data_IF_589422132321
#
_entry.id   IF_589422132321
#
_cell.length_a   1.000
_cell.length_b   1.000
_cell.length_c   1.000
_cell.angle_alpha   90.00
_cell.angle_beta   90.00
_cell.angle_gamma   90.00
#
_symmetry.space_group_name_H-M   'P 1'
#
loop_
_entity.id
_entity.type
_entity.pdbx_description
1 polymer ?
#
# COMPACT_ATOMS: atom_id res chain seq x y z
N UNK A 1 -51.66 21.78 -32.42
CA UNK A 1 -50.52 22.28 -31.95
C UNK A 1 -50.04 21.81 -30.63
N UNK A 2 -50.87 21.26 -29.87
CA UNK A 2 -50.54 20.21 -28.65
C UNK A 2 -49.57 19.13 -28.89
N UNK A 3 -49.75 18.44 -30.05
CA UNK A 3 -49.30 17.08 -30.77
C UNK A 3 -47.32 17.23 -30.65
N UNK A 4 -47.38 18.53 -31.20
CA UNK A 4 -46.17 18.90 -31.67
C UNK A 4 -45.45 19.51 -30.55
N UNK A 5 -46.16 20.11 -29.07
CA UNK A 5 -45.57 20.42 -27.91
C UNK A 5 -45.06 19.55 -27.25
N UNK A 6 -45.91 18.14 -26.48
CA UNK A 6 -45.85 17.35 -26.49
C UNK A 6 -44.47 16.55 -26.98
N UNK A 7 -44.56 16.17 -28.48
CA UNK A 7 -43.12 15.68 -28.74
C UNK A 7 -42.16 16.37 -28.91
N UNK A 8 -41.93 17.52 -28.93
CA UNK A 8 -40.61 18.50 -28.33
C UNK A 8 -40.19 18.54 -27.15
N UNK A 9 -41.62 18.60 -26.00
CA UNK A 9 -40.74 18.47 -24.68
C UNK A 9 -40.79 17.19 -24.15
N UNK A 10 -41.37 16.00 -24.69
CA UNK A 10 -40.68 14.82 -24.66
C UNK A 10 -39.29 14.10 -24.84
N UNK A 11 -38.64 14.82 -26.27
CA UNK A 11 -37.83 15.03 -26.90
C UNK A 11 -36.41 15.89 -25.92
N UNK A 12 -37.04 16.88 -25.25
CA UNK A 12 -36.22 18.06 -24.57
C UNK A 12 -35.85 16.83 -23.16
N UNK A 13 -36.68 16.20 -22.72
CA UNK A 13 -36.64 15.29 -21.85
C UNK A 13 -35.60 13.73 -21.63
N UNK A 14 -35.93 13.31 -23.24
CA UNK A 14 -35.31 12.19 -23.16
C UNK A 14 -33.66 13.08 -23.18
N UNK A 15 -33.43 13.55 -23.67
CA UNK A 15 -31.93 14.31 -23.94
C UNK A 15 -31.67 14.77 -22.83
N UNK A 16 -32.03 15.55 -21.45
CA UNK A 16 -31.86 15.70 -20.29
C UNK A 16 -31.74 14.61 -19.46
N UNK A 17 -32.50 13.61 -19.64
CA UNK A 17 -32.33 12.54 -19.04
C UNK A 17 -31.25 11.70 -19.20
N UNK A 18 -30.62 11.24 -20.83
CA UNK A 18 -29.67 10.67 -21.24
C UNK A 18 -28.44 11.29 -20.74
N UNK A 19 -28.52 12.69 -20.97
CA UNK A 19 -27.49 13.53 -20.58
C UNK A 19 -26.83 13.84 -18.64
N UNK A 20 -28.06 13.44 -18.40
CA UNK A 20 -28.15 13.53 -16.90
C UNK A 20 -27.28 12.36 -16.49
N UNK A 21 -28.11 10.97 -17.21
CA UNK A 21 -27.65 9.83 -17.10
C UNK A 21 -25.97 9.29 -17.17
N UNK A 22 -25.68 10.01 -18.30
CA UNK A 22 -23.62 9.81 -19.08
C UNK A 22 -23.15 10.92 -17.85
N UNK A 23 -23.71 11.99 -17.03
CA UNK A 23 -22.94 12.60 -16.64
C UNK A 23 -22.79 11.71 -15.08
N UNK A 24 -23.83 11.30 -14.59
CA UNK A 24 -23.63 9.94 -13.57
C UNK A 24 -22.72 9.13 -13.68
N UNK A 25 -22.90 7.80 -14.71
CA UNK A 25 -21.97 7.05 -14.78
C UNK A 25 -20.99 7.43 -15.02
N UNK A 26 -20.44 8.79 -16.07
CA UNK A 26 -19.22 9.09 -15.54
C UNK A 26 -18.28 9.49 -14.24
N UNK A 27 -19.08 10.34 -13.39
CA UNK A 27 -18.89 10.81 -12.10
C UNK A 27 -18.57 9.05 -11.34
N UNK A 28 -19.60 7.95 -11.17
CA UNK A 28 -19.17 6.81 -10.73
C UNK A 28 -17.94 6.14 -10.91
N UNK A 29 -17.67 6.64 -12.58
CA UNK A 29 -16.68 5.43 -13.36
C UNK A 29 -15.04 5.85 -12.37
N UNK A 30 -15.51 7.38 -12.37
CA UNK A 30 -13.95 7.95 -12.02
C UNK A 30 -14.02 7.58 -10.22
N UNK A 31 -15.22 7.73 -9.38
CA UNK A 31 -14.77 7.60 -8.32
C UNK A 31 -14.85 5.74 -8.00
N UNK A 32 -15.30 4.93 -8.60
CA UNK A 32 -14.91 3.39 -8.66
C UNK A 32 -13.67 2.95 -9.15
N UNK A 33 -13.08 3.70 -10.27
CA UNK A 33 -11.63 3.73 -10.16
C UNK A 33 -11.03 4.60 -9.21
N UNK A 34 -10.52 5.51 -9.42
CA UNK A 34 -10.53 5.47 -7.35
C UNK A 34 -9.92 4.70 -6.17
N UNK A 35 -11.27 4.32 -5.98
CA UNK A 35 -11.09 3.45 -5.15
C UNK A 35 -10.54 2.12 -5.39
N UNK A 36 -10.67 2.11 -6.51
CA UNK A 36 -10.27 0.21 -7.20
C UNK A 36 -8.57 0.32 -7.15
N UNK A 37 -8.15 1.74 -7.29
CA UNK A 37 -6.78 2.19 -7.62
C UNK A 37 -6.45 2.01 -6.04
N UNK A 38 -6.53 2.43 -4.84
CA UNK A 38 -6.53 2.63 -3.59
C UNK A 38 -6.32 1.45 -3.16
N UNK A 39 -7.38 0.64 -3.42
CA UNK A 39 -7.00 -0.74 -2.86
C UNK A 39 -6.04 -1.77 -3.58
N UNK A 40 -5.75 -1.58 -5.02
CA UNK A 40 -4.74 -2.34 -5.36
C UNK A 40 -3.75 -1.92 -4.88
N UNK A 41 -3.17 -0.60 -4.49
CA UNK A 41 -2.08 0.08 -4.22
C UNK A 41 -1.76 -0.51 -2.69
N UNK A 42 -2.97 -0.20 -1.58
CA UNK A 42 -2.87 -0.61 -0.65
C UNK A 42 -2.35 -2.54 -0.43
N UNK A 43 -3.48 -3.19 -1.02
CA UNK A 43 -2.86 -4.67 -1.06
C UNK A 43 -1.44 -5.04 -1.84
N UNK A 44 -0.26 -4.05 -2.73
CA UNK A 44 0.74 -4.44 -3.56
C UNK A 44 1.28 -3.78 -1.95
N UNK A 45 1.32 -3.03 -0.98
CA UNK A 45 2.33 -2.35 -0.04
C UNK A 45 2.10 -3.20 1.30
N UNK A 46 1.02 -3.84 1.12
CA UNK A 46 1.08 -4.80 2.02
C UNK A 46 1.25 -6.20 1.80
N UNK A 47 1.69 -6.69 0.33
CA UNK A 47 2.17 -7.63 -0.04
C UNK A 47 3.39 -7.69 0.31
N UNK A 48 4.05 -6.57 -0.35
CA UNK A 48 5.54 -5.77 -0.06
C UNK A 48 5.83 -5.96 1.07
N UNK A 49 5.03 -5.50 2.76
CA UNK A 49 5.66 -5.91 3.50
C UNK A 49 5.48 -7.45 4.34
N UNK A 50 4.79 -8.03 3.92
CA UNK A 50 4.51 -9.25 3.91
C UNK A 50 6.13 -10.36 3.70
N UNK A 51 5.97 -9.97 2.42
CA UNK A 51 7.49 -10.51 1.56
C UNK A 51 9.10 -9.52 2.24
N UNK A 52 8.61 -8.64 2.94
CA UNK A 52 9.76 -8.29 3.36
C UNK A 52 9.87 -8.89 4.99
N UNK A 53 8.94 -9.22 5.56
CA UNK A 53 8.72 -10.02 6.93
C UNK A 53 9.55 -11.25 6.59
N UNK A 54 8.95 -12.28 5.40
CA UNK A 54 9.16 -13.52 5.44
C UNK A 54 10.44 -13.39 5.24
N UNK A 55 11.31 -12.48 4.47
CA UNK A 55 12.54 -12.65 4.06
C UNK A 55 13.56 -12.66 5.20
N UNK A 56 12.92 -11.40 6.23
CA UNK A 56 13.77 -10.90 7.08
C UNK A 56 13.72 -11.79 8.10
N UNK A 57 12.77 -12.60 8.59
CA UNK A 57 12.52 -13.48 9.40
C UNK A 57 13.02 -14.80 8.91
N UNK A 58 13.43 -15.33 7.68
CA UNK A 58 14.43 -16.05 7.04
C UNK A 58 15.56 -15.93 7.52
N UNK A 59 16.04 -14.33 6.88
CA UNK A 59 17.42 -14.29 7.35
C UNK A 59 17.67 -14.46 8.94
N UNK A 60 16.60 -13.55 10.01
CA UNK A 60 17.61 -13.70 11.23
C UNK A 60 16.96 -14.45 12.21
N UNK A 61 16.07 -16.40 11.35
CA UNK A 61 16.14 -17.34 11.96
C UNK A 61 17.26 -18.20 12.21
N UNK A 62 18.08 -18.04 10.83
CA UNK A 62 19.26 -18.98 10.82
C UNK A 62 20.65 -18.00 11.29
N UNK A 63 21.50 -19.00 11.74
CA UNK A 63 22.96 -18.48 11.49
C UNK A 63 23.71 -18.13 10.17
N UNK A 64 24.48 -17.02 10.07
CA UNK A 64 25.59 -16.93 8.51
C UNK A 64 25.56 -17.90 8.04
N UNK A 65 26.24 -19.06 8.93
CA UNK A 65 27.09 -20.34 8.61
C UNK A 65 26.04 -21.25 7.94
N UNK A 66 24.84 -21.34 8.66
CA UNK A 66 23.74 -22.02 7.79
C UNK A 66 22.78 -21.46 6.59
N UNK A 67 22.77 -20.31 6.41
CA UNK A 67 22.25 -19.73 5.69
C UNK A 67 22.59 -19.84 4.34
N UNK A 68 22.30 -20.85 3.13
CA UNK A 68 23.01 -21.18 2.24
C UNK A 68 23.13 -19.72 0.85
N UNK A 69 21.54 -18.73 0.83
CA UNK A 69 21.30 -18.11 0.01
C UNK A 69 20.81 -16.37 0.96
N UNK A 70 22.04 -16.38 1.91
CA UNK A 70 22.27 -15.05 2.21
C UNK A 70 22.23 -13.70 1.61
N UNK A 71 22.91 -13.59 0.27
CA UNK A 71 23.15 -12.76 -0.08
C UNK A 71 21.84 -12.09 -1.25
N UNK A 72 21.24 -13.62 -1.46
CA UNK A 72 19.92 -13.42 -2.13
C UNK A 72 19.26 -12.53 -1.07
N UNK A 73 19.38 -12.95 -0.03
CA UNK A 73 18.02 -12.34 0.78
C UNK A 73 18.09 -10.98 1.36
N UNK A 74 19.78 -10.53 1.45
CA UNK A 74 20.09 -9.14 1.67
C UNK A 74 19.09 -8.37 0.84
N UNK A 75 19.68 -9.14 -0.73
CA UNK A 75 19.40 -8.04 -2.19
C UNK A 75 17.55 -7.96 -1.87
N UNK A 76 17.15 -9.12 -1.52
CA UNK A 76 15.44 -9.23 -1.57
C UNK A 76 14.91 -8.21 -0.28
N UNK A 77 15.75 -8.00 0.70
CA UNK A 77 15.32 -7.04 1.88
C UNK A 77 15.41 -5.64 1.48
N UNK A 78 16.86 -5.50 0.99
CA UNK A 78 16.80 -4.09 0.43
C UNK A 78 15.90 -3.18 -0.94
N UNK A 79 16.05 -4.52 -1.85
CA UNK A 79 14.85 -4.61 -3.12
C UNK A 79 13.42 -3.92 -2.29
N UNK A 80 13.07 -4.89 -1.82
CA UNK A 80 11.81 -4.67 -0.96
C UNK A 80 11.66 -3.15 -0.09
N UNK A 81 12.59 -3.15 0.42
CA UNK A 81 12.37 -1.99 1.34
C UNK A 81 12.24 -0.76 0.46
N UNK A 82 13.02 -0.44 -0.56
CA UNK A 82 13.18 0.52 -1.61
C UNK A 82 11.85 0.79 -2.52
N UNK A 83 11.25 -0.26 -2.35
CA UNK A 83 9.81 -0.09 -3.01
C UNK A 83 8.79 0.33 -1.73
N UNK A 84 8.92 0.21 -0.59
CA UNK A 84 7.54 0.85 0.38
C UNK A 84 7.38 2.08 0.42
N UNK A 85 8.57 3.12 0.72
CA UNK A 85 8.28 4.34 0.77
C UNK A 85 7.71 4.97 -0.77
N UNK A 86 7.88 4.81 -1.65
CA UNK A 86 7.55 5.12 -3.62
C UNK A 86 6.36 4.42 -3.27
N UNK A 87 5.83 3.28 -2.81
CA UNK A 87 4.22 2.63 -3.12
C UNK A 87 3.69 3.66 -2.20
N UNK A 88 3.97 3.59 -0.64
CA UNK A 88 3.13 4.27 0.63
C UNK A 88 3.09 6.08 0.01
N UNK A 89 4.16 6.72 -0.59
CA UNK A 89 3.63 7.84 -1.17
C UNK A 89 2.74 8.16 -2.34
N UNK A 90 2.61 6.80 -3.34
CA UNK A 90 1.59 6.99 -4.42
C UNK A 90 0.35 6.75 -3.83
N UNK A 91 0.73 5.95 -2.54
CA UNK A 91 -0.91 5.81 -1.97
C UNK A 91 -1.23 7.12 -1.73
N UNK A 92 -0.83 7.70 -0.70
CA UNK A 92 -0.44 8.88 -0.10
C UNK A 92 -1.73 9.65 -0.97
N UNK A 93 -0.78 10.11 -1.97
CA UNK A 93 -1.24 11.20 -3.09
C UNK A 93 -2.66 10.80 -4.03
N UNK A 94 -2.94 9.78 -4.14
CA UNK A 94 -4.41 8.87 -5.01
C UNK A 94 -5.12 9.31 -3.82
N UNK A 95 -5.04 8.79 -3.05
CA UNK A 95 -6.31 8.39 -1.37
C UNK A 95 -6.59 9.70 -1.43
N UNK A 96 -5.19 10.60 -0.99
CA UNK A 96 -5.35 12.32 -0.65
C UNK A 96 -6.17 12.88 0.60
N UNK A 97 -6.84 11.80 1.39
CA UNK A 97 -6.88 12.05 3.39
C UNK A 97 -6.44 11.47 3.95
N UNK A 98 -4.71 11.36 3.78
CA UNK A 98 -4.07 11.26 4.48
C UNK A 98 -4.08 12.82 5.46
N UNK A 99 -3.89 12.57 6.28
CA UNK A 99 -3.43 13.77 7.40
C UNK A 99 -1.86 13.92 7.03
N UNK A 100 -1.19 14.80 7.18
CA UNK A 100 0.40 15.03 7.47
C UNK A 100 1.06 14.07 8.39
N UNK A 101 0.88 14.37 9.54
CA UNK A 101 0.82 13.69 10.63
C UNK A 101 0.93 12.07 10.53
N UNK A 102 -0.66 11.51 9.67
CA UNK A 102 -0.54 10.03 9.76
C UNK A 102 0.64 9.63 8.69
N UNK A 103 0.47 10.47 7.73
CA UNK A 103 1.65 10.58 6.38
C UNK A 103 2.98 9.81 7.44
N UNK A 104 3.29 11.45 7.88
CA UNK A 104 4.63 11.15 8.42
C UNK A 104 5.26 10.13 9.46
N UNK A 105 3.83 9.84 10.54
CA UNK A 105 4.13 8.36 11.79
C UNK A 105 4.19 7.37 10.29
N UNK A 106 3.41 6.94 9.63
CA UNK A 106 3.42 5.76 8.76
C UNK A 106 5.03 5.73 8.36
N UNK A 107 5.50 6.56 7.69
CA UNK A 107 6.99 6.79 7.10
C UNK A 107 7.76 6.87 8.10
N UNK A 108 7.67 6.93 9.10
CA UNK A 108 8.88 7.00 10.66
C UNK A 108 8.28 5.28 10.63
N UNK A 109 7.77 4.72 10.73
CA UNK A 109 7.58 3.76 10.89
C UNK A 109 7.72 2.55 10.46
N UNK A 110 8.21 2.79 8.75
CA UNK A 110 8.73 2.35 8.03
C UNK A 110 10.49 2.33 8.03
N UNK A 111 10.54 3.79 8.31
CA UNK A 111 11.92 3.59 8.57
C UNK A 111 12.72 2.98 9.47
N UNK A 112 11.73 2.81 10.18
CA UNK A 112 12.23 2.52 11.97
C UNK A 112 12.02 0.70 11.70
N UNK A 113 11.40 -0.03 10.73
CA UNK A 113 11.25 -1.24 10.32
C UNK A 113 12.64 -1.19 9.42
N UNK A 114 13.37 -0.51 9.03
CA UNK A 114 14.34 -0.90 7.84
C UNK A 114 15.96 -0.79 8.66
N UNK A 115 15.76 -0.04 10.13
CA UNK A 115 16.68 0.09 11.18
C UNK A 115 16.34 -1.38 11.52
N UNK A 116 15.27 -1.77 12.13
CA UNK A 116 15.15 -2.78 12.93
C UNK A 116 15.66 -4.24 11.72
N UNK A 117 15.31 -4.20 10.95
CA UNK A 117 15.87 -5.18 9.60
C UNK A 117 17.46 -5.27 9.61
N UNK A 118 18.30 -4.31 9.74
CA UNK A 118 19.50 -3.66 8.68
C UNK A 118 20.61 -3.43 9.85
N UNK A 119 19.70 -3.46 11.61
CA UNK A 119 20.85 -2.70 12.63
C UNK A 119 21.79 -4.40 12.94
N UNK A 120 22.49 -3.92 13.73
CA UNK A 120 23.61 -4.62 14.20
C UNK A 120 24.56 -5.36 12.89
N UNK A 121 24.79 -6.76 12.89
CA UNK A 121 25.58 -7.81 12.11
C UNK A 121 24.93 -7.90 10.76
N UNK A 122 23.95 -7.12 10.53
CA UNK A 122 23.37 -7.36 9.14
C UNK A 122 24.72 -7.63 7.96
N UNK A 123 24.52 -7.80 6.86
CA UNK A 123 25.73 -8.35 5.95
C UNK A 123 26.72 -8.85 6.70
N UNK A 124 27.36 -9.43 7.68
CA UNK A 124 28.14 -9.60 8.66
C UNK A 124 28.31 -10.86 8.25
N UNK A 125 29.86 -11.73 8.13
CA UNK A 125 30.05 -13.40 8.21
C UNK A 125 30.05 -13.76 9.56
N UNK A 126 29.72 -13.23 10.34
CA UNK A 126 29.75 -13.30 12.20
C UNK A 126 28.30 -13.12 12.47
N UNK A 127 26.97 -12.79 11.43
CA UNK A 127 25.55 -12.87 12.11
C UNK A 127 25.04 -14.23 12.58
N UNK A 128 24.72 -13.91 14.08
CA UNK A 128 23.85 -15.10 14.73
C UNK A 128 22.33 -14.77 14.21
N UNK A 129 21.54 -16.01 14.46
CA UNK A 129 20.43 -15.87 14.81
C UNK A 129 19.72 -14.92 15.47
N UNK A 130 18.89 -14.19 15.60
CA UNK A 130 18.32 -13.46 16.55
C UNK A 130 16.23 -13.63 16.29
N UNK A 131 15.81 -14.74 17.79
CA UNK A 131 14.40 -14.71 17.26
C UNK A 131 13.87 -13.50 18.02
N UNK A 132 14.39 -12.68 18.79
CA UNK A 132 14.02 -11.42 19.34
C UNK A 132 13.85 -9.90 18.23
N UNK A 133 14.69 -9.91 16.97
CA UNK A 133 14.71 -9.82 16.12
C UNK A 133 13.37 -10.20 15.32
N UNK A 134 13.27 -10.94 15.02
CA UNK A 134 12.00 -11.64 14.39
C UNK A 134 10.97 -11.06 14.75
N UNK A 135 10.67 -11.32 16.42
CA UNK A 135 9.58 -10.75 17.24
C UNK A 135 9.06 -9.31 16.53
N UNK A 136 10.21 -8.95 16.81
CA UNK A 136 10.17 -7.10 16.30
C UNK A 136 9.76 -6.52 14.83
N UNK A 137 10.36 -7.19 14.19
CA UNK A 137 10.11 -7.15 12.36
C UNK A 137 8.75 -7.44 12.10
N UNK A 138 8.32 -8.59 12.88
CA UNK A 138 7.15 -9.12 12.31
C UNK A 138 5.51 -7.90 13.00
N UNK A 139 6.01 -7.91 14.55
CA UNK A 139 5.27 -6.59 14.98
C UNK A 139 5.17 -5.09 14.34
N UNK A 140 6.16 -4.64 13.79
CA UNK A 140 6.42 -3.81 13.15
C UNK A 140 5.41 -3.51 11.79
N UNK A 141 5.95 -4.62 10.72
CA UNK A 141 5.17 -4.72 9.93
C UNK A 141 3.52 -4.76 10.15
N UNK A 142 2.84 -5.59 11.17
CA UNK A 142 1.87 -5.39 11.53
C UNK A 142 1.37 -3.96 11.81
N UNK A 143 2.31 -3.69 12.63
CA UNK A 143 1.18 -2.18 13.06
C UNK A 143 1.50 -0.96 12.10
N UNK A 144 2.54 -1.39 10.70
CA UNK A 144 2.25 -0.51 10.13
C UNK A 144 0.81 -0.78 8.99
N UNK A 145 0.79 -2.82 8.96
CA UNK A 145 -0.30 -2.90 8.00
C UNK A 145 -1.79 -2.27 8.83
N UNK A 146 -2.21 -2.44 9.57
CA UNK A 146 -3.08 -1.77 10.92
C UNK A 146 -3.29 -0.46 10.66
N UNK A 147 -2.13 0.53 10.86
CA UNK A 147 -2.39 2.31 10.44
C UNK A 147 -2.66 2.43 9.19
N UNK A 148 -2.25 1.61 8.35
CA UNK A 148 -2.65 1.90 6.52
C UNK A 148 -3.88 2.04 6.42
N UNK A 149 -4.66 0.44 6.63
CA UNK A 149 -6.19 0.02 6.92
C UNK A 149 -6.64 0.99 7.65
N UNK A 150 -6.68 1.55 8.80
CA UNK A 150 -7.66 2.48 10.10
C UNK A 150 -7.49 3.90 8.85
N UNK A 151 -6.31 4.56 7.67
CA UNK A 151 -6.86 5.87 6.92
C UNK A 151 -7.58 5.03 5.58
N UNK A 152 -7.67 4.28 5.22
CA UNK A 152 -7.76 4.39 4.12
C UNK A 152 -9.14 3.58 4.37
N UNK A 153 -10.30 3.12 5.40
CA UNK A 153 -11.20 2.44 5.83
C UNK A 153 -11.63 2.95 6.72
N UNK A 154 -11.29 4.37 7.12
CA UNK A 154 -11.95 5.71 8.31
C UNK A 154 -12.70 6.38 7.22
#
# INVERSE_FOLDING_TARGET
MEIVDRVIAGSIAAILGAFSAYLFNRLNWKETSKKNSILSIESELIESLNSLADSALEYWSYNQADLKNSKLLEAKIKMRFSSLNPLFQQLTFIHGSFTCGESLKITNEIEQLFEHVTDGNFESKKRNASPKKCLKISNSCNKIKINIRKVIHS
#
